data_IF_461527983965
#
_entry.id   IF_461527983965
#
_cell.length_a   1.000
_cell.length_b   1.000
_cell.length_c   1.000
_cell.angle_alpha   90.00
_cell.angle_beta   90.00
_cell.angle_gamma   90.00
#
_symmetry.space_group_name_H-M   'P 1'
#
loop_
_entity.id
_entity.type
_entity.pdbx_description
1 polymer ?
#
# COMPACT_ATOMS: atom_id res chain seq x y z
N UNK A 1 -1.68 8.16 -22.07
CA UNK A 1 -1.59 8.22 -20.92
C UNK A 1 -0.12 7.86 -21.02
N UNK A 2 0.99 8.75 -20.14
CA UNK A 2 1.92 8.41 -19.80
C UNK A 2 2.27 7.04 -18.87
N UNK A 3 2.90 5.79 -19.04
CA UNK A 3 2.93 4.71 -18.17
C UNK A 3 4.37 5.12 -17.24
N UNK A 4 4.33 5.40 -16.53
CA UNK A 4 5.94 5.49 -15.32
C UNK A 4 6.22 4.06 -14.88
N UNK A 5 7.28 3.85 -15.02
CA UNK A 5 7.84 2.44 -14.94
C UNK A 5 8.94 2.49 -13.94
N UNK A 6 9.20 2.07 -12.98
CA UNK A 6 10.51 2.17 -11.88
C UNK A 6 11.86 2.37 -12.81
N UNK A 7 12.60 3.40 -12.35
CA UNK A 7 13.68 4.19 -12.93
C UNK A 7 14.96 2.92 -12.33
N UNK A 8 14.94 2.35 -11.49
CA UNK A 8 15.41 1.60 -11.04
C UNK A 8 15.21 -0.02 -11.39
N UNK A 9 15.62 -0.64 -12.69
CA UNK A 9 14.72 -1.91 -12.92
C UNK A 9 15.12 -2.83 -12.29
N UNK A 10 16.29 -3.31 -11.98
CA UNK A 10 17.30 -4.26 -10.91
C UNK A 10 16.91 -4.02 -9.52
N UNK A 11 16.21 -3.62 -9.02
CA UNK A 11 15.39 -3.08 -7.88
C UNK A 11 13.88 -3.78 -8.45
N UNK A 12 13.20 -3.80 -9.03
CA UNK A 12 11.88 -4.04 -9.83
C UNK A 12 11.91 -5.87 -8.66
N UNK A 13 10.34 -5.73 -8.56
CA UNK A 13 9.90 -7.08 -8.03
C UNK A 13 9.04 -7.55 -8.80
N UNK A 14 9.19 -8.30 -10.30
CA UNK A 14 8.10 -8.62 -11.37
C UNK A 14 7.46 -9.74 -10.81
N UNK A 15 7.99 -10.98 -10.13
CA UNK A 15 6.83 -12.27 -9.80
C UNK A 15 6.36 -11.86 -8.76
N UNK A 16 4.87 -12.17 -8.87
CA UNK A 16 3.78 -12.08 -8.04
C UNK A 16 3.74 -12.94 -6.87
N UNK A 17 4.37 -14.29 -7.01
CA UNK A 17 5.04 -14.78 -5.54
C UNK A 17 5.80 -13.68 -4.66
N UNK A 18 6.95 -12.84 -4.91
CA UNK A 18 7.65 -12.40 -4.32
C UNK A 18 6.67 -11.46 -3.38
N UNK A 19 5.53 -10.73 -4.52
CA UNK A 19 4.90 -9.61 -3.97
C UNK A 19 3.63 -10.34 -2.91
N UNK A 20 3.18 -11.41 -2.94
CA UNK A 20 2.22 -11.77 -2.42
C UNK A 20 2.96 -12.32 -1.20
N UNK A 21 4.36 -12.97 -0.81
CA UNK A 21 5.23 -12.81 0.04
C UNK A 21 5.51 -11.98 1.16
N UNK A 22 5.64 -10.69 0.56
CA UNK A 22 5.68 -9.48 0.90
C UNK A 22 4.27 -9.29 1.89
N UNK A 23 3.70 -9.00 0.85
CA UNK A 23 1.83 -8.88 1.63
C UNK A 23 1.46 -9.86 2.38
N UNK A 24 2.25 -10.98 2.49
CA UNK A 24 1.93 -12.19 4.20
C UNK A 24 2.14 -11.81 4.88
N UNK A 25 3.99 -11.35 4.52
CA UNK A 25 4.73 -11.20 5.71
C UNK A 25 4.37 -9.90 6.81
N UNK A 26 3.20 -8.64 6.12
CA UNK A 26 3.52 -7.69 6.96
C UNK A 26 2.23 -7.36 7.64
N UNK A 27 1.97 -6.76 8.72
CA UNK A 27 0.87 -6.66 9.26
C UNK A 27 0.18 -5.29 8.97
N UNK A 28 0.42 -4.55 8.47
CA UNK A 28 0.44 -2.84 8.13
C UNK A 28 0.62 -2.64 7.15
N UNK A 29 -0.13 -1.85 6.39
CA UNK A 29 0.20 -0.78 5.15
C UNK A 29 -0.10 0.34 5.47
N UNK A 30 0.60 1.67 4.64
CA UNK A 30 0.23 3.00 4.24
C UNK A 30 -0.69 3.21 3.49
N UNK A 31 -2.00 4.01 3.70
CA UNK A 31 -3.01 3.59 3.25
C UNK A 31 -2.89 5.27 2.71
N UNK A 32 -2.56 5.57 0.72
CA UNK A 32 -2.79 7.40 0.70
C UNK A 32 -4.08 7.57 0.20
N UNK A 33 -4.43 8.82 1.08
CA UNK A 33 -6.14 9.36 -0.04
C UNK A 33 -5.85 10.75 -0.13
N UNK A 34 -6.76 10.80 -0.83
CA UNK A 34 -6.30 12.84 -1.47
C UNK A 34 -8.11 13.13 -1.05
N UNK A 35 -7.90 14.32 -0.82
CA UNK A 35 -9.28 14.91 -0.91
C UNK A 35 -8.95 16.86 -1.36
N UNK A 36 -9.58 17.30 -2.14
CA UNK A 36 -9.41 18.48 -2.61
C UNK A 36 -7.66 19.13 -2.60
N UNK A 37 -7.06 18.33 -3.20
CA UNK A 37 -5.48 18.17 -3.61
C UNK A 37 -4.80 18.28 -1.89
N UNK A 38 -5.50 17.85 -1.12
CA UNK A 38 -4.83 17.89 0.48
C UNK A 38 -4.79 16.14 0.11
N UNK A 39 -3.14 15.83 0.43
CA UNK A 39 -2.69 13.89 0.59
C UNK A 39 -3.06 13.81 2.16
N UNK A 40 -3.75 12.42 2.67
CA UNK A 40 -3.70 12.28 3.77
C UNK A 40 -3.43 10.87 3.92
N UNK A 41 -2.29 10.62 4.58
CA UNK A 41 -1.54 9.56 4.88
C UNK A 41 -2.18 8.46 6.44
N UNK A 42 -2.68 7.49 6.22
CA UNK A 42 -3.01 6.06 7.33
C UNK A 42 -2.53 5.40 7.69
N UNK A 43 -1.95 5.02 8.24
CA UNK A 43 -1.64 3.87 9.03
C UNK A 43 -2.56 2.72 9.24
N UNK A 44 -2.56 1.33 8.86
CA UNK A 44 -3.54 0.73 9.42
C UNK A 44 -3.30 -0.97 8.98
N UNK A 45 -4.03 -1.76 9.60
CA UNK A 45 -4.03 -3.36 9.81
C UNK A 45 -4.56 -3.44 8.40
N UNK A 46 -4.39 -4.93 7.76
CA UNK A 46 -5.23 -5.56 6.54
C UNK A 46 -5.25 -6.70 6.93
N UNK A 47 -6.34 -7.57 5.86
CA UNK A 47 -6.52 -8.85 5.51
C UNK A 47 -6.34 -8.80 4.20
N UNK A 48 -5.94 -9.47 3.57
CA UNK A 48 -5.80 -9.95 1.87
C UNK A 48 -6.38 -11.33 1.89
N UNK A 49 -7.09 -10.93 0.81
CA UNK A 49 -7.66 -12.29 -0.47
C UNK A 49 -6.94 -12.23 -1.27
N UNK A 50 -5.99 -13.12 -1.47
CA UNK A 50 -5.58 -13.51 -2.53
C UNK A 50 -5.80 -13.83 -4.23
N UNK A 51 -6.97 -14.87 -3.78
CA UNK A 51 -7.90 -15.32 -4.95
C UNK A 51 -8.74 -14.16 -5.48
N UNK A 52 -9.22 -12.96 -4.46
CA UNK A 52 -9.71 -11.96 -5.23
C UNK A 52 -9.19 -11.16 -5.37
N UNK A 53 -7.60 -10.74 -4.91
CA UNK A 53 -6.30 -10.19 -5.13
C UNK A 53 -7.31 -8.50 -4.51
N UNK A 54 -8.00 -8.95 -3.08
CA UNK A 54 -8.91 -7.82 -2.26
C UNK A 54 -8.05 -7.23 -1.44
N UNK A 55 -7.74 -6.41 -0.98
CA UNK A 55 -7.27 -5.60 0.68
C UNK A 55 -8.42 -5.58 1.47
N UNK A 56 -9.02 -5.90 2.85
CA UNK A 56 -9.96 -5.61 3.44
C UNK A 56 -9.35 -5.11 4.93
N UNK A 57 -10.38 -4.21 5.14
CA UNK A 57 -9.39 -3.55 6.72
C UNK A 57 -10.47 -3.23 7.52
N UNK A 58 -10.60 -2.89 8.44
CA UNK A 58 -11.75 -2.45 9.55
C UNK A 58 -11.38 -0.86 9.88
N UNK A 59 -12.72 -0.21 9.69
CA UNK A 59 -12.57 1.17 10.61
C UNK A 59 -13.96 1.89 11.12
N UNK A 60 -13.54 3.14 12.01
CA UNK A 60 -14.68 3.37 12.41
C UNK A 60 -15.46 4.48 11.10
N UNK A 61 -17.14 4.65 11.10
CA UNK A 61 -18.21 4.80 10.48
C UNK A 61 -18.20 6.17 10.37
N UNK A 62 -17.23 6.81 10.98
CA UNK A 62 -16.86 8.38 10.92
C UNK A 62 -15.34 8.78 11.35
N UNK A 63 -15.48 9.89 11.09
CA UNK A 63 -14.33 10.58 10.94
C UNK A 63 -13.18 10.97 9.58
N UNK A 64 -12.26 11.73 9.89
CA UNK A 64 -11.45 12.27 8.44
C UNK A 64 -11.21 11.01 7.08
N UNK A 65 -11.11 9.81 7.40
CA UNK A 65 -10.63 8.80 6.47
C UNK A 65 -11.95 8.76 5.88
N UNK A 66 -13.23 8.72 6.24
CA UNK A 66 -14.73 8.39 5.60
C UNK A 66 -14.84 9.69 5.19
N UNK A 67 -14.62 11.11 5.34
CA UNK A 67 -15.03 12.17 4.88
C UNK A 67 -14.05 12.13 3.31
N UNK A 68 -12.84 11.54 3.35
CA UNK A 68 -11.69 11.27 2.07
C UNK A 68 -12.09 10.10 1.21
N UNK A 69 -12.15 9.18 2.10
CA UNK A 69 -13.09 8.20 1.10
C UNK A 69 -14.53 8.31 0.14
N UNK A 70 -15.13 8.89 0.84
CA UNK A 70 -16.41 9.24 0.32
C UNK A 70 -16.28 10.74 -0.33
N UNK A 71 -15.34 11.47 -0.53
CA UNK A 71 -14.90 12.35 -1.58
C UNK A 71 -14.13 11.84 -3.19
N UNK A 72 -13.37 10.81 -2.41
CA UNK A 72 -12.52 10.28 -3.51
C UNK A 72 -12.20 8.64 -2.96
N UNK A 73 -12.79 7.81 -3.38
CA UNK A 73 -12.32 6.16 -3.11
C UNK A 73 -11.34 5.89 -3.94
N UNK A 74 -10.39 6.20 -5.01
CA UNK A 74 -9.31 6.40 -5.37
C UNK A 74 -8.19 6.11 -4.63
N UNK A 75 -7.54 5.56 -4.13
CA UNK A 75 -6.33 5.32 -3.14
C UNK A 75 -4.69 4.93 -3.73
N UNK A 76 -4.20 5.48 -2.98
CA UNK A 76 -2.97 4.13 -2.91
C UNK A 76 -2.25 3.36 -2.08
N UNK A 77 -2.15 2.26 -2.02
CA UNK A 77 -1.72 1.50 -0.90
C UNK A 77 -0.03 1.16 -0.77
N UNK A 78 0.72 1.41 0.09
CA UNK A 78 2.11 0.97 -0.02
C UNK A 78 1.96 -0.33 1.18
N UNK A 79 2.81 -1.21 1.08
CA UNK A 79 3.29 -2.30 2.24
C UNK A 79 5.09 -2.21 2.32
N UNK A 80 5.36 -2.27 3.61
CA UNK A 80 6.77 -2.31 3.83
C UNK A 80 7.54 -3.39 4.11
N UNK A 81 8.34 -4.52 3.47
CA UNK A 81 9.15 -5.16 4.18
C UNK A 81 10.40 -4.27 4.98
N UNK A 82 10.79 -3.88 6.15
CA UNK A 82 12.08 -3.55 6.49
C UNK A 82 12.78 -4.43 7.00
N UNK A 83 14.24 -4.79 5.97
CA UNK A 83 15.12 -5.40 5.96
C UNK A 83 16.44 -4.84 7.36
N UNK A 84 16.56 -3.77 7.79
CA UNK A 84 17.33 -3.00 8.34
C UNK A 84 18.78 -2.30 8.08
N UNK A 85 19.44 -2.18 8.52
CA UNK A 85 20.83 -1.13 7.20
C UNK A 85 21.54 -2.50 7.22
N UNK A 86 22.57 -2.61 6.45
CA UNK A 86 23.77 -2.92 6.01
C UNK A 86 24.24 -2.79 6.19
N UNK A 87 25.08 -3.83 7.20
CA UNK A 87 26.03 -3.73 8.36
C UNK A 87 27.52 -3.26 6.95
N UNK A 88 28.02 -2.50 7.64
CA UNK A 88 29.60 -1.85 6.59
C UNK A 88 29.03 -1.46 5.09
N UNK A 89 27.71 -0.47 5.14
CA UNK A 89 27.44 -0.08 3.52
C UNK A 89 26.50 1.28 4.49
N UNK A 90 26.47 2.41 3.50
CA UNK A 90 25.46 3.29 3.98
C UNK A 90 24.33 3.07 2.77
N UNK A 91 23.71 1.68 3.23
CA UNK A 91 22.68 1.11 2.81
C UNK A 91 21.23 0.59 3.69
N UNK A 92 19.96 0.70 3.11
CA UNK A 92 19.20 0.17 3.65
C UNK A 92 18.18 -0.70 3.32
N UNK A 93 18.32 -2.14 3.21
CA UNK A 93 18.13 -3.15 2.90
C UNK A 93 16.07 -3.05 3.13
N UNK A 94 15.18 -2.57 1.68
CA UNK A 94 13.71 -3.13 2.39
C UNK A 94 13.33 -3.76 0.95
N UNK A 95 11.85 -4.36 0.79
CA UNK A 95 11.01 -4.20 0.10
C UNK A 95 9.57 -3.76 0.10
N UNK A 96 8.94 -3.43 -0.90
CA UNK A 96 7.97 -2.73 -1.01
C UNK A 96 6.95 -3.18 -2.14
N UNK A 97 5.59 -3.39 -1.70
CA UNK A 97 4.62 -3.86 -2.96
C UNK A 97 3.97 -1.91 -2.82
N UNK A 98 3.79 -1.75 -3.81
CA UNK A 98 2.89 -0.52 -3.95
C UNK A 98 1.46 -0.55 -5.02
N UNK A 99 0.32 -0.29 -4.79
CA UNK A 99 -0.92 -0.62 -5.71
C UNK A 99 -1.88 0.66 -5.40
N UNK A 100 -2.64 0.78 -6.59
CA UNK A 100 -3.62 1.70 -7.10
C UNK A 100 -4.92 1.04 -6.69
N UNK A 101 -5.51 1.28 -5.92
CA UNK A 101 -6.78 0.94 -5.26
C UNK A 101 -8.73 1.64 -5.48
N UNK A 102 -9.49 0.89 -5.46
CA UNK A 102 -10.50 1.87 -5.30
C UNK A 102 -11.42 1.43 -3.87
N UNK A 103 -11.72 2.09 -2.97
CA UNK A 103 -12.33 1.19 -1.61
C UNK A 103 -13.19 1.28 -2.08
N UNK A 104 -14.54 0.33 -1.46
CA UNK A 104 -15.77 0.34 -1.49
C UNK A 104 -16.09 -0.27 -0.03
N UNK A 105 -17.28 0.34 0.41
CA UNK A 105 -17.29 -0.01 1.45
C UNK A 105 -18.59 -1.46 1.88
N UNK A 106 -18.41 -2.62 2.54
CA UNK A 106 -19.26 -3.22 2.72
C UNK A 106 -20.33 -3.07 4.29
N UNK A 107 -21.56 -3.26 3.28
CA UNK A 107 -22.94 -3.37 3.93
C UNK A 107 -22.90 -4.63 4.85
#
# INVERSE_FOLDING_TARGET
MTTYHLRRKEMAIDDPQQMAEIIRGQQYMALALCKDNEPYLVTMNYGFDEERRCFYFHCAQRGKKMDYLAANPVVWGQITEDRGLVAGQCDYAYRTVQFRGRVEFLE
#
